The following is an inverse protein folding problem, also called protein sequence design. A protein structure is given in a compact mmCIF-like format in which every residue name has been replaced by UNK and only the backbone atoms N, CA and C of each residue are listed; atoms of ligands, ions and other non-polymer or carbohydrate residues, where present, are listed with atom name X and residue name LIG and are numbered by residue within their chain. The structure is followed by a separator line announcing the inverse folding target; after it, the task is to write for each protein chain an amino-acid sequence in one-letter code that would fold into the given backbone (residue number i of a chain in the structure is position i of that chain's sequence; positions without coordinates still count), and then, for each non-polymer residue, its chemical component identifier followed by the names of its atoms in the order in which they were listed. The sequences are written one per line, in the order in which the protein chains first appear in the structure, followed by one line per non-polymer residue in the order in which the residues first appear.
data_IF_945597780344
#
_entry.id   IF_945597780344
#
_cell.length_a   1.000
_cell.length_b   1.000
_cell.length_c   1.000
_cell.angle_alpha   90.00
_cell.angle_beta   90.00
_cell.angle_gamma   90.00
#
_symmetry.space_group_name_H-M   'P 1'
#
loop_
_entity.id
_entity.type
_entity.pdbx_description
1 polymer ?
#
# COMPACT_ATOMS: atom_id res chain seq x y z
N UNK A 1 -21.25 -83.01 39.91
CA UNK A 1 -21.26 -82.07 40.53
C UNK A 1 -20.57 -80.78 39.24
N UNK A 2 -21.65 -79.77 39.28
CA UNK A 2 -21.61 -78.79 37.66
C UNK A 2 -20.51 -77.92 38.01
N UNK A 3 -19.81 -77.96 36.77
CA UNK A 3 -18.23 -76.93 36.87
C UNK A 3 -19.79 -75.51 36.31
N UNK A 4 -19.20 -74.24 36.67
CA UNK A 4 -19.74 -72.99 37.25
C UNK A 4 -19.01 -72.10 35.64
N UNK A 5 -19.27 -72.50 34.29
CA UNK A 5 -18.26 -71.63 33.23
C UNK A 5 -19.01 -70.61 32.79
N UNK A 6 -18.21 -69.47 33.86
CA UNK A 6 -18.31 -67.79 33.80
C UNK A 6 -18.56 -67.71 32.56
N UNK A 7 -20.11 -66.77 31.82
CA UNK A 7 -20.12 -66.04 30.83
C UNK A 7 -19.70 -64.77 31.08
N UNK A 8 -18.16 -64.70 30.32
CA UNK A 8 -17.37 -63.27 29.95
C UNK A 8 -17.67 -62.81 28.86
N UNK A 9 -19.08 -61.89 28.87
CA UNK A 9 -19.46 -61.28 27.69
C UNK A 9 -18.59 -59.92 27.51
N UNK A 10 -17.73 -60.51 26.42
CA UNK A 10 -16.67 -58.66 26.06
C UNK A 10 -17.66 -58.11 24.77
N UNK A 11 -18.00 -56.69 25.32
CA UNK A 11 -18.23 -55.68 24.98
C UNK A 11 -17.32 -55.10 23.63
N UNK A 12 -17.66 -55.09 22.31
CA UNK A 12 -16.62 -54.49 21.20
C UNK A 12 -17.03 -53.13 21.56
N UNK A 13 -15.83 -51.99 21.93
CA UNK A 13 -15.95 -50.94 22.12
C UNK A 13 -15.88 -50.67 20.72
N UNK A 14 -16.78 -49.87 20.17
CA UNK A 14 -17.01 -49.43 18.39
C UNK A 14 -16.35 -48.12 18.48
N UNK A 15 -14.89 -47.96 18.50
CA UNK A 15 -14.27 -46.61 18.26
C UNK A 15 -14.73 -46.16 16.90
N UNK A 16 -15.96 -45.58 16.82
CA UNK A 16 -16.32 -44.55 15.31
C UNK A 16 -15.10 -43.68 15.51
N UNK A 17 -14.26 -44.13 14.43
CA UNK A 17 -13.10 -42.57 13.92
C UNK A 17 -14.29 -41.88 13.37
N UNK A 18 -14.21 -40.53 14.04
CA UNK A 18 -14.70 -39.01 13.54
C UNK A 18 -14.20 -38.62 12.88
N UNK A 19 -13.82 -39.44 11.30
CA UNK A 19 -13.10 -38.26 10.03
C UNK A 19 -13.54 -36.50 10.70
N UNK A 20 -12.82 -35.82 11.01
CA UNK A 20 -12.98 -34.24 11.40
C UNK A 20 -12.20 -34.19 9.98
N UNK A 21 -13.89 -33.69 8.77
CA UNK A 21 -13.46 -33.58 7.67
C UNK A 21 -13.15 -31.67 7.98
N UNK A 22 -12.43 -31.42 8.00
CA UNK A 22 -11.90 -30.16 8.54
C UNK A 22 -11.97 -29.45 7.60
N UNK A 23 -12.36 -28.40 7.42
CA UNK A 23 -12.84 -27.29 5.98
C UNK A 23 -11.63 -26.74 5.47
N UNK A 24 -11.20 -27.03 3.96
CA UNK A 24 -10.18 -26.68 3.97
C UNK A 24 -10.36 -25.19 3.65
N UNK A 25 -9.60 -24.08 4.52
CA UNK A 25 -9.89 -22.86 4.03
C UNK A 25 -9.55 -22.09 3.10
N UNK A 26 -9.83 -20.85 2.43
CA UNK A 26 -9.47 -20.94 1.31
C UNK A 26 -8.24 -19.70 1.31
N UNK A 27 -7.08 -19.63 0.73
CA UNK A 27 -5.96 -18.59 0.51
C UNK A 27 -5.84 -17.95 -0.81
N UNK A 28 -6.04 -16.33 -0.09
CA UNK A 28 -6.32 -15.53 -0.93
C UNK A 28 -5.20 -14.40 -1.42
N UNK A 29 -4.88 -14.09 -2.14
CA UNK A 29 -4.02 -13.26 -2.38
C UNK A 29 -4.33 -11.98 -3.68
N UNK A 30 -3.92 -10.74 -3.89
CA UNK A 30 -4.08 -9.55 -4.02
C UNK A 30 -3.55 -9.94 -5.99
N UNK A 31 -4.34 -9.45 -6.57
CA UNK A 31 -4.05 -9.69 -8.14
C UNK A 31 -3.33 -8.52 -8.77
N UNK A 32 -2.54 -8.14 -10.22
CA UNK A 32 -2.31 -7.65 -10.79
C UNK A 32 -2.84 -7.16 -11.99
N UNK A 33 -3.26 -6.31 -11.95
CA UNK A 33 -4.90 -5.71 -12.93
C UNK A 33 -4.23 -4.39 -13.87
N UNK A 34 -2.67 -4.10 -13.44
CA UNK A 34 -2.67 -3.49 -14.69
C UNK A 34 -2.03 -3.95 -16.04
N UNK A 35 -2.87 -3.42 -17.21
CA UNK A 35 -2.23 -3.75 -18.39
C UNK A 35 -1.04 -2.75 -18.84
N UNK A 36 -0.02 -3.65 -19.87
CA UNK A 36 0.92 -2.42 -19.64
C UNK A 36 0.04 -1.16 -20.46
N UNK A 37 0.88 -0.30 -20.01
CA UNK A 37 0.72 0.67 -20.85
C UNK A 37 2.48 1.75 -20.84
N UNK A 38 2.48 2.62 -21.80
CA UNK A 38 4.03 3.20 -22.00
C UNK A 38 4.05 4.50 -21.91
N UNK A 39 4.17 5.06 -20.89
CA UNK A 39 3.83 6.53 -20.20
C UNK A 39 5.67 6.47 -19.78
N UNK A 40 5.72 7.47 -20.86
CA UNK A 40 6.88 7.46 -21.19
C UNK A 40 7.61 9.24 -19.87
N UNK A 41 8.49 8.94 -19.05
CA UNK A 41 8.49 9.31 -18.25
C UNK A 41 9.94 10.67 -19.03
N UNK A 42 10.84 10.59 -20.19
CA UNK A 42 11.69 11.20 -21.13
C UNK A 42 13.20 10.81 -20.43
N UNK A 43 12.80 10.20 -18.95
CA UNK A 43 14.51 9.90 -18.56
C UNK A 43 14.02 8.38 -17.64
N UNK A 44 15.07 7.25 -17.98
CA UNK A 44 15.15 6.04 -17.02
C UNK A 44 14.88 6.24 -15.49
N UNK A 45 13.95 6.12 -14.70
CA UNK A 45 13.71 6.48 -13.35
C UNK A 45 13.51 4.88 -12.66
N UNK A 46 14.08 4.99 -11.69
CA UNK A 46 13.66 4.09 -10.15
C UNK A 46 12.23 4.37 -9.51
N UNK A 47 11.33 3.77 -9.29
CA UNK A 47 9.96 4.15 -8.12
C UNK A 47 10.18 3.09 -6.70
N UNK A 48 10.18 3.42 -6.08
CA UNK A 48 10.60 2.70 -4.42
C UNK A 48 8.84 3.00 -3.53
N UNK A 49 8.27 2.16 -3.57
CA UNK A 49 7.15 1.83 -2.29
C UNK A 49 8.00 1.31 -1.08
N UNK A 50 8.38 2.58 -0.77
CA UNK A 50 9.19 2.62 0.88
C UNK A 50 7.69 2.46 1.51
N UNK A 51 7.05 2.98 2.21
CA UNK A 51 6.16 2.81 2.91
C UNK A 51 4.90 2.13 2.44
N UNK A 52 4.18 1.34 3.42
CA UNK A 52 2.53 0.79 3.31
C UNK A 52 1.95 0.68 4.52
N UNK A 53 0.81 1.67 5.27
CA UNK A 53 0.30 1.26 6.27
C UNK A 53 -1.19 0.63 5.82
N UNK A 54 -2.01 0.27 6.94
CA UNK A 54 -3.40 -0.48 6.97
C UNK A 54 -3.66 -0.57 8.12
N UNK A 55 -4.92 -0.47 7.99
CA UNK A 55 -5.79 -0.17 8.85
C UNK A 55 -5.64 -1.76 10.43
N UNK A 56 -5.69 -1.35 11.38
CA UNK A 56 -5.20 -2.89 12.41
C UNK A 56 -6.47 -3.88 12.36
N UNK A 57 -8.15 -3.44 11.83
CA UNK A 57 -8.87 -4.03 11.49
C UNK A 57 -8.46 -4.92 10.74
N UNK A 58 -7.78 -4.73 9.81
CA UNK A 58 -7.54 -5.49 8.24
C UNK A 58 -6.20 -6.21 8.04
N UNK A 59 -5.16 -5.57 8.87
CA UNK A 59 -4.00 -5.89 8.87
C UNK A 59 -4.02 -7.34 9.83
N UNK A 60 -4.50 -8.41 9.41
CA UNK A 60 -4.43 -9.64 9.86
C UNK A 60 -4.41 -10.62 9.03
N UNK A 61 -3.95 -11.82 9.60
CA UNK A 61 -3.85 -13.04 8.54
C UNK A 61 -5.31 -13.38 7.83
N UNK A 62 -6.66 -13.21 8.50
CA UNK A 62 -7.91 -13.48 7.66
C UNK A 62 -8.41 -12.35 7.20
N UNK A 63 -9.52 -12.94 6.49
CA UNK A 63 -9.64 -11.81 5.70
C UNK A 63 -11.41 -11.54 6.19
N UNK A 64 -11.76 -9.83 5.91
CA UNK A 64 -12.28 -9.20 7.11
C UNK A 64 -12.93 -8.90 6.24
N UNK A 65 -14.75 -8.58 6.62
CA UNK A 65 -15.67 -8.30 5.76
C UNK A 65 -16.87 -7.59 6.39
N UNK A 66 -17.29 -6.12 5.64
CA UNK A 66 -17.95 -5.40 6.42
C UNK A 66 -19.55 -5.88 6.22
N UNK A 67 -20.29 -5.60 7.29
CA UNK A 67 -21.33 -6.38 7.56
C UNK A 67 -22.35 -5.18 7.12
N UNK A 68 -22.03 -4.51 8.42
CA UNK A 68 -22.39 -2.79 8.27
C UNK A 68 -22.00 -1.71 8.69
N UNK A 69 -21.99 -0.60 8.75
CA UNK A 69 -21.45 0.40 9.39
C UNK A 69 -20.19 0.18 10.21
N UNK A 70 -21.24 -0.18 11.48
CA UNK A 70 -20.31 -0.61 12.74
C UNK A 70 -19.90 -2.10 13.05
N UNK A 71 -20.16 -2.72 11.72
CA UNK A 71 -19.88 -4.07 12.23
C UNK A 71 -18.70 -4.97 10.77
N UNK A 72 -17.95 -5.70 11.48
CA UNK A 72 -16.54 -6.24 10.39
C UNK A 72 -17.18 -7.87 10.56
N UNK A 73 -17.04 -8.47 10.24
CA UNK A 73 -16.75 -10.15 10.28
C UNK A 73 -15.26 -11.04 10.06
N UNK A 74 -14.45 -11.21 10.85
CA UNK A 74 -13.60 -12.39 10.74
C UNK A 74 -13.81 -13.61 9.86
N UNK A 75 -13.18 -13.80 8.74
CA UNK A 75 -14.05 -14.73 8.25
C UNK A 75 -12.78 -15.87 8.89
N UNK A 76 -12.94 -17.17 9.36
CA UNK A 76 -12.16 -17.52 9.83
C UNK A 76 -11.26 -19.28 8.79
N UNK A 77 -12.13 -19.07 7.57
CA UNK A 77 -11.79 -20.06 6.40
C UNK A 77 -11.36 -19.47 5.49
N UNK A 78 -11.45 -18.08 5.07
CA UNK A 78 -10.54 -17.56 3.82
C UNK A 78 -9.08 -16.18 4.86
N UNK A 79 -7.70 -16.85 4.62
CA UNK A 79 -6.82 -15.77 5.05
C UNK A 79 -6.46 -15.29 3.69
N UNK A 80 -5.42 -14.30 3.74
CA UNK A 80 -4.27 -14.07 2.55
C UNK A 80 -2.97 -14.96 2.70
N UNK A 81 -2.71 -15.05 1.81
CA UNK A 81 -1.35 -15.91 1.42
C UNK A 81 -0.15 -15.18 2.26
N UNK A 82 -0.13 -14.18 2.55
CA UNK A 82 0.77 -13.47 2.91
C UNK A 82 -0.12 -12.41 3.54
N UNK A 83 1.06 -11.16 4.36
CA UNK A 83 0.71 -10.34 5.28
C UNK A 83 0.02 -9.19 3.89
N UNK A 84 -1.19 -8.33 4.44
CA UNK A 84 -2.06 -8.03 3.38
C UNK A 84 -0.96 -6.16 3.13
N UNK A 85 -0.65 -6.27 4.36
CA UNK A 85 0.28 -4.42 3.88
C UNK A 85 1.36 -5.45 3.11
N UNK A 86 2.61 -6.11 2.79
CA UNK A 86 3.39 -6.79 2.05
C UNK A 86 2.55 -6.68 0.62
N UNK A 87 1.49 -7.59 0.09
CA UNK A 87 0.63 -7.59 -0.78
C UNK A 87 0.87 -6.51 -1.41
N UNK A 88 -0.15 -6.09 -0.68
CA UNK A 88 -0.78 -4.36 -1.30
C UNK A 88 0.72 -3.91 -1.98
N UNK A 89 2.02 -3.42 -1.28
CA UNK A 89 3.30 -2.80 -1.42
C UNK A 89 3.76 -3.94 -3.10
N UNK A 90 3.78 -5.21 -3.32
CA UNK A 90 4.41 -6.06 -4.00
C UNK A 90 3.32 -5.75 -5.37
N UNK A 91 2.06 -5.82 -5.22
CA UNK A 91 0.89 -5.72 -6.54
C UNK A 91 1.16 -3.88 -6.92
N UNK A 92 1.03 -3.04 -5.68
CA UNK A 92 1.25 -1.89 -6.47
C UNK A 92 2.56 -1.50 -6.96
N UNK A 93 3.78 -2.02 -6.70
CA UNK A 93 4.84 -2.53 -7.26
C UNK A 93 5.56 -2.50 -8.93
N UNK A 94 4.13 -3.58 -9.00
CA UNK A 94 4.24 -4.60 -10.47
C UNK A 94 3.26 -3.77 -11.50
N UNK A 95 2.10 -3.31 -10.71
CA UNK A 95 1.33 -2.42 -11.23
C UNK A 95 1.47 -1.06 -12.02
N UNK A 96 2.67 -0.19 -11.25
CA UNK A 96 3.31 0.51 -11.68
C UNK A 96 4.16 0.57 -12.70
N UNK A 97 5.08 -0.32 -12.72
CA UNK A 97 6.00 -1.13 -13.11
C UNK A 97 5.53 -1.33 -14.80
N UNK A 98 4.07 -1.59 -14.94
CA UNK A 98 3.53 -2.09 -16.09
C UNK A 98 2.85 -0.72 -16.46
N UNK A 99 2.73 0.66 -16.02
CA UNK A 99 2.65 1.64 -16.28
C UNK A 99 3.51 3.04 -17.17
N UNK A 100 4.99 2.62 -16.81
CA UNK A 100 5.85 3.50 -17.23
C UNK A 100 6.97 2.53 -18.03
N UNK A 101 7.21 3.39 -19.34
CA UNK A 101 8.21 3.05 -19.86
C UNK A 101 9.62 2.89 -19.16
N UNK A 102 10.05 1.62 -19.05
CA UNK A 102 11.32 1.36 -18.51
C UNK A 102 11.59 1.97 -17.50
N UNK A 103 10.90 1.89 -16.51
CA UNK A 103 10.57 1.94 -15.10
C UNK A 103 11.00 0.51 -14.31
N UNK A 104 12.43 1.41 -13.44
CA UNK A 104 12.39 0.33 -12.56
C UNK A 104 11.72 0.07 -11.15
N UNK A 105 10.61 -1.18 -10.55
CA UNK A 105 9.52 -0.57 -9.58
C UNK A 105 10.02 -1.53 -8.76
N UNK A 106 10.08 -1.07 -6.72
CA UNK A 106 10.64 -2.21 -6.30
C UNK A 106 9.69 -1.49 -4.88
N UNK A 107 9.22 -3.07 -4.25
CA UNK A 107 8.10 -3.18 -3.63
C UNK A 107 8.68 -2.67 -2.08
N UNK A 108 9.92 -2.08 -2.14
CA UNK A 108 10.97 -2.19 -1.08
C UNK A 108 12.14 -1.31 -1.12
N UNK A 109 12.25 -0.75 0.07
CA UNK A 109 13.52 0.66 -0.43
C UNK A 109 14.82 -0.49 -0.70
N UNK A 110 15.35 -0.07 -1.55
CA UNK A 110 16.59 -0.73 -2.52
C UNK A 110 17.44 0.46 -3.09
N UNK A 111 18.68 0.51 -2.96
CA UNK A 111 19.78 1.14 -3.78
C UNK A 111 19.66 1.14 -4.96
N UNK A 112 19.78 2.36 -5.93
CA UNK A 112 19.50 2.08 -7.44
C UNK A 112 20.44 3.47 -8.21
N UNK A 113 20.54 3.19 -9.11
CA UNK A 113 21.62 3.45 -9.66
C UNK A 113 20.58 5.20 -10.86
N UNK A 114 19.50 4.61 -11.02
CA UNK A 114 18.45 5.87 -11.39
C UNK A 114 18.05 6.90 -10.28
N UNK A 115 17.54 8.17 -11.20
CA UNK A 115 16.85 9.05 -10.28
C UNK A 115 15.76 8.43 -9.76
N UNK A 116 15.52 8.59 -8.16
CA UNK A 116 14.32 7.83 -7.40
C UNK A 116 13.51 8.98 -7.10
N UNK A 117 11.94 8.14 -7.65
CA UNK A 117 10.94 8.39 -6.60
C UNK A 117 10.42 7.57 -5.48
N UNK A 118 10.35 8.16 -4.82
CA UNK A 118 10.09 7.20 -3.44
C UNK A 118 8.63 7.36 -3.35
N UNK A 119 7.86 6.73 -2.63
CA UNK A 119 6.05 6.59 -2.43
C UNK A 119 6.09 6.13 -0.73
N UNK A 120 4.86 7.11 -0.22
CA UNK A 120 4.74 6.45 1.27
C UNK A 120 3.17 6.18 0.86
N UNK A 121 2.65 5.56 1.28
CA UNK A 121 1.00 4.72 0.81
C UNK A 121 0.80 4.58 2.55
N UNK A 122 -0.95 5.40 2.90
CA UNK A 122 -0.97 4.90 3.91
C UNK A 122 -2.76 4.75 3.21
N UNK A 123 -3.50 3.20 3.71
CA UNK A 123 -4.72 2.75 3.77
C UNK A 123 -5.51 3.19 4.42
N UNK A 124 -6.72 3.98 4.24
CA UNK A 124 -7.60 4.09 5.47
C UNK A 124 -8.56 3.24 5.36
N UNK A 125 -8.78 3.02 4.60
CA UNK A 125 -10.38 2.28 4.23
C UNK A 125 -9.95 0.76 3.15
N UNK A 126 -10.07 -0.29 3.66
CA UNK A 126 -9.56 -1.52 2.67
C UNK A 126 -10.73 -2.33 2.52
N UNK A 127 -12.23 -1.94 2.40
CA UNK A 127 -12.99 -2.72 3.03
C UNK A 127 -13.87 -3.47 1.76
N UNK A 128 -14.13 -4.83 2.28
CA UNK A 128 -14.89 -5.49 1.00
C UNK A 128 -16.56 -6.17 1.95
N UNK A 129 -17.95 -5.68 1.28
CA UNK A 129 -18.90 -5.54 1.86
C UNK A 129 -19.63 -6.65 0.49
N UNK A 130 -20.20 -8.31 0.97
CA UNK A 130 -20.99 -8.57 0.50
C UNK A 130 -22.00 -8.30 -0.40
N UNK A 131 -21.75 -8.69 -1.87
CA UNK A 131 -22.98 -8.45 -2.43
C UNK A 131 -22.90 -6.77 -3.18
N UNK A 132 -21.98 -6.24 -2.68
CA UNK A 132 -21.98 -4.86 -2.59
C UNK A 132 -20.43 -4.43 -3.29
N UNK A 133 -19.62 -5.11 -2.97
CA UNK A 133 -18.39 -5.10 -3.30
C UNK A 133 -16.94 -4.33 -2.37
N UNK A 134 -16.22 -3.87 -3.21
CA UNK A 134 -14.92 -3.34 -2.49
C UNK A 134 -14.63 -1.30 -2.54
N UNK A 135 -14.34 -1.49 -1.53
CA UNK A 135 -14.11 0.81 -1.45
C UNK A 135 -12.87 0.29 -0.35
N UNK A 136 -12.28 1.51 -1.65
CA UNK A 136 -10.35 1.61 -1.11
C UNK A 136 -9.99 3.16 -0.74
N UNK A 137 -10.17 3.13 0.21
CA UNK A 137 -9.68 5.19 0.11
C UNK A 137 -7.89 4.73 0.92
N UNK A 138 -6.99 5.65 -0.08
CA UNK A 138 -5.52 5.66 0.45
C UNK A 138 -5.08 7.02 0.25
N UNK A 139 -4.76 7.34 1.06
CA UNK A 139 -3.28 8.64 1.21
C UNK A 139 -2.30 8.31 0.64
N UNK A 140 -1.56 9.02 0.00
CA UNK A 140 -0.27 8.79 -0.87
C UNK A 140 0.29 10.30 -0.61
N UNK A 141 1.73 9.88 -0.70
CA UNK A 141 3.09 11.01 -1.06
C UNK A 141 3.73 10.52 -2.34
N UNK A 142 4.18 11.63 -2.65
CA UNK A 142 5.49 11.10 -3.83
C UNK A 142 6.53 12.17 -3.50
N UNK A 143 7.79 11.57 -3.31
CA UNK A 143 9.10 12.02 -2.55
C UNK A 143 9.91 12.11 -4.17
N UNK A 144 10.47 13.16 -4.54
CA UNK A 144 10.57 13.50 -6.48
C UNK A 144 11.87 12.91 -5.96
N UNK A 145 12.82 12.75 -6.97
CA UNK A 145 13.91 12.54 -7.35
C UNK A 145 15.08 12.95 -6.50
N UNK A 146 15.00 14.14 -6.65
CA UNK A 146 16.06 15.59 -5.89
C UNK A 146 15.65 15.36 -4.36
N UNK A 147 14.80 14.39 -4.05
CA UNK A 147 14.47 14.86 -2.20
C UNK A 147 14.01 15.82 -2.13
N UNK A 148 13.77 16.76 -2.76
CA UNK A 148 13.31 18.40 -2.62
C UNK A 148 12.04 18.36 -2.34
N UNK A 149 11.28 17.93 -3.20
CA UNK A 149 9.52 18.30 -3.86
C UNK A 149 8.84 16.60 -2.91
N UNK A 150 7.97 17.40 -2.08
CA UNK A 150 6.45 15.80 -2.11
C UNK A 150 5.35 16.73 -2.37
N UNK A 151 5.20 15.45 -3.34
CA UNK A 151 3.67 15.69 -4.01
C UNK A 151 2.58 14.82 -3.19
N UNK A 152 1.51 15.48 -2.13
CA UNK A 152 0.46 14.30 -1.12
C UNK A 152 -0.73 14.65 -2.48
N UNK A 153 -1.38 12.98 -2.46
CA UNK A 153 -2.58 13.32 -3.10
C UNK A 153 -3.95 11.79 -1.88
N UNK A 154 -4.80 11.57 -2.53
CA UNK A 154 -5.42 10.70 -2.42
C UNK A 154 -6.65 10.22 -3.12
N UNK A 155 -6.62 8.67 -3.20
CA UNK A 155 -7.23 8.67 -3.88
C UNK A 155 -8.54 7.90 -2.91
N UNK A 156 -9.97 7.70 -4.07
CA UNK A 156 -10.81 6.60 -3.10
C UNK A 156 -11.38 5.97 -4.28
N UNK A 157 -11.54 5.08 -4.31
CA UNK A 157 -12.16 3.90 -5.05
C UNK A 157 -13.41 3.11 -4.96
N UNK A 158 -14.36 2.52 -5.25
CA UNK A 158 -14.89 2.00 -5.35
C UNK A 158 -15.77 1.05 -6.31
N UNK A 159 -15.34 -0.32 -6.21
CA UNK A 159 -15.78 -1.80 -7.25
C UNK A 159 -16.96 -2.29 -6.80
N UNK A 160 -18.08 -2.39 -7.55
CA UNK A 160 -19.09 -3.20 -7.39
C UNK A 160 -18.70 -4.40 -7.84
N UNK A 161 -19.48 -5.07 -7.31
CA UNK A 161 -19.31 -6.92 -7.51
C UNK A 161 -21.05 -7.20 -7.77
N UNK A 162 -21.53 -8.49 -8.59
CA UNK A 162 -22.87 -8.27 -8.96
C UNK A 162 -23.32 -10.31 -8.18
N UNK A 163 -21.95 -10.42 -7.96
CA UNK A 163 -21.98 -12.04 -7.70
C UNK A 163 -21.48 -12.13 -5.82
N UNK A 164 -22.24 -12.99 -5.62
CA UNK A 164 -21.64 -13.32 -3.83
C UNK A 164 -20.13 -14.46 -3.82
N UNK A 165 -19.39 -13.95 -2.81
CA UNK A 165 -18.65 -15.16 -2.50
C UNK A 165 -17.31 -14.05 -2.46
N UNK A 166 -15.73 -14.62 -1.92
CA UNK A 166 -14.78 -13.27 -1.51
C UNK A 166 -14.04 -13.92 -2.28
N UNK A 167 -14.21 -14.61 -3.79
CA UNK A 167 -13.41 -14.29 -4.59
C UNK A 167 -13.22 -13.11 -6.02
N UNK A 168 -14.83 -13.00 -5.27
CA UNK A 168 -15.23 -11.81 -6.18
C UNK A 168 -14.78 -10.62 -5.61
N UNK A 169 -15.03 -10.60 -4.21
CA UNK A 169 -14.63 -9.48 -3.22
C UNK A 169 -13.08 -8.93 -3.58
N UNK A 170 -12.27 -10.18 -3.61
CA UNK A 170 -10.54 -9.61 -3.61
C UNK A 170 -10.24 -9.20 -4.95
N UNK A 171 -11.31 -9.86 -5.81
CA UNK A 171 -10.81 -9.13 -7.32
C UNK A 171 -10.96 -7.89 -7.55
N UNK A 172 -12.15 -7.35 -7.04
CA UNK A 172 -12.71 -6.05 -6.49
C UNK A 172 -12.07 -5.22 -6.30
N UNK A 173 -10.87 -6.12 -4.63
CA UNK A 173 -10.15 -5.03 -4.17
C UNK A 173 -8.89 -4.41 -4.98
N UNK A 174 -8.61 -6.26 -5.38
CA UNK A 174 -7.25 -6.19 -6.67
C UNK A 174 -7.67 -4.81 -7.74
N UNK A 175 -8.54 -4.66 -8.33
CA UNK A 175 -9.28 -4.04 -9.42
C UNK A 175 -9.42 -2.10 -8.56
N UNK A 176 -9.66 -2.29 -7.20
CA UNK A 176 -9.66 -0.97 -7.06
C UNK A 176 -7.54 -0.32 -6.26
N UNK A 177 -7.48 -1.13 -6.12
CA UNK A 177 -5.98 -0.68 -5.89
C UNK A 177 -5.08 -0.33 -7.28
N UNK A 178 -5.10 -1.09 -8.38
CA UNK A 178 -4.96 -0.79 -9.71
C UNK A 178 -5.00 0.09 -10.14
N UNK A 179 -6.50 0.89 -9.56
CA UNK A 179 -6.90 1.95 -10.19
C UNK A 179 -6.22 3.06 -9.20
N UNK A 180 -5.70 2.72 -7.69
CA UNK A 180 -4.54 3.73 -7.14
C UNK A 180 -3.82 4.06 -7.78
N UNK A 181 -2.84 2.72 -8.16
CA UNK A 181 -1.54 3.00 -9.14
C UNK A 181 -1.58 3.82 -10.62
N UNK A 182 -2.84 4.10 -11.17
CA UNK A 182 -3.30 4.41 -12.22
C UNK A 182 -3.63 6.33 -11.33
N UNK A 183 -4.01 6.37 -10.66
CA UNK A 183 -4.18 8.08 -9.88
C UNK A 183 -2.56 7.98 -9.92
N UNK A 184 -1.37 7.19 -9.00
CA UNK A 184 -0.38 8.13 -8.36
C UNK A 184 0.13 8.31 -9.63
N UNK A 185 -0.28 6.76 -11.08
CA UNK A 185 1.21 7.35 -12.16
C UNK A 185 0.79 8.59 -12.78
N UNK A 186 -0.34 9.32 -12.85
CA UNK A 186 -0.87 10.49 -13.50
C UNK A 186 -0.16 11.80 -12.65
N UNK A 187 -0.24 11.40 -11.41
CA UNK A 187 0.35 12.14 -10.40
C UNK A 187 1.83 12.46 -10.81
N UNK A 188 2.67 11.53 -10.79
CA UNK A 188 4.01 11.14 -11.17
C UNK A 188 4.42 12.01 -12.79
N UNK A 189 3.53 11.26 -13.69
CA UNK A 189 3.78 12.29 -14.83
C UNK A 189 3.43 13.66 -14.76
N UNK A 190 2.62 13.83 -14.26
CA UNK A 190 2.40 15.53 -14.04
C UNK A 190 3.24 16.33 -13.13
N UNK A 191 3.78 15.44 -12.58
CA UNK A 191 5.20 16.25 -11.50
C UNK A 191 6.59 16.23 -12.19
N UNK A 192 6.76 15.26 -12.96
CA UNK A 192 8.04 15.14 -13.91
C UNK A 192 7.57 16.04 -15.22
N UNK A 193 6.83 16.16 -15.99
CA UNK A 193 6.45 17.58 -16.70
C UNK A 193 6.60 18.81 -16.52
N UNK A 194 5.93 18.66 -15.20
CA UNK A 194 6.35 20.41 -14.78
C UNK A 194 7.58 20.14 -14.42
N UNK A 195 8.19 20.66 -15.13
CA UNK A 195 9.78 20.65 -14.44
C UNK A 195 9.97 22.01 -13.50
N UNK A 196 10.40 21.27 -12.23
CA UNK A 196 10.87 22.51 -11.20
C UNK A 196 11.77 23.30 -11.39
N UNK A 197 10.90 24.91 -11.10
CA UNK A 197 11.45 26.23 -11.69
C UNK A 197 12.78 26.05 -11.03
N UNK A 198 14.03 26.20 -11.75
CA UNK A 198 15.20 26.16 -11.51
C UNK A 198 15.36 27.37 -10.58
N UNK A 199 15.53 27.44 -9.20
CA UNK A 199 16.37 28.63 -8.68
C UNK A 199 17.17 28.63 -8.80
N UNK A 200 18.16 29.47 -9.94
CA UNK A 200 19.40 29.63 -10.76
C UNK A 200 20.43 30.41 -9.28
N UNK A 201 21.41 30.01 -9.33
CA UNK A 201 22.18 30.68 -8.59
C UNK A 201 22.13 32.14 -8.24
N UNK A 202 21.84 32.67 -7.42
CA UNK A 202 21.59 34.32 -7.24
C UNK A 202 23.36 34.49 -6.94
N UNK A 203 23.82 34.53 -7.58
CA UNK A 203 25.04 35.49 -7.88
C UNK A 203 25.19 36.83 -8.06
N UNK A 204 24.57 37.82 -7.09
CA UNK A 204 24.68 38.98 -7.52
C UNK A 204 26.04 39.65 -6.90
N UNK A 205 27.36 39.81 -7.25
CA UNK A 205 28.50 40.52 -7.07
C UNK A 205 28.08 41.59 -8.10
N UNK A 206 27.51 42.95 -7.15
CA UNK A 206 27.68 44.50 -8.10
C UNK A 206 27.23 45.34 -6.70
N UNK A 207 27.95 45.29 -5.68
CA UNK A 207 27.66 46.88 -5.64
C UNK A 207 28.83 47.71 -5.30
N UNK A 208 29.14 48.75 -5.79
CA UNK A 208 29.99 49.52 -5.98
C UNK A 208 29.32 51.01 -5.17
N UNK A 209 30.25 51.12 -4.08
CA UNK A 209 30.20 52.31 -3.18
C UNK A 209 28.86 52.51 -2.59
N UNK A 210 29.38 53.11 -1.13
CA UNK A 210 28.75 53.53 -0.31
C UNK A 210 28.98 53.70 0.99
N UNK A 211 29.78 53.94 1.98
CA UNK A 211 30.54 54.19 2.57
C UNK A 211 29.79 54.82 3.90
N UNK A 212 30.50 54.40 5.13
CA UNK A 212 30.38 55.35 6.61
C UNK A 212 30.22 54.36 7.46
N UNK A 213 30.53 53.73 8.23
CA UNK A 213 30.94 53.72 9.81
C UNK A 213 31.91 54.68 9.95
N UNK A 214 31.71 55.72 10.56
CA UNK A 214 32.33 56.47 11.52
C UNK A 214 32.20 55.91 13.00
N UNK A 215 33.30 55.80 13.72
CA UNK A 215 33.46 55.92 15.24
C UNK A 215 34.18 57.01 16.19
N UNK A 216 33.09 57.46 16.54
CA UNK A 216 33.10 58.70 17.16
C UNK A 216 33.04 58.63 18.66
N UNK A 217 33.46 58.91 19.52
CA UNK A 217 33.72 58.33 21.42
C UNK A 217 32.56 59.13 21.92
N UNK A 218 31.68 58.45 22.88
CA UNK A 218 31.19 59.04 24.06
C UNK A 218 32.30 60.01 24.88
N UNK A 219 32.37 61.22 24.70
CA UNK A 219 32.95 61.74 25.95
C UNK A 219 31.97 62.17 27.39
N UNK A 220 32.39 62.36 28.06
CA UNK A 220 32.04 62.30 29.64
C UNK A 220 31.56 63.68 30.31
N UNK A 221 30.62 63.87 30.98
CA UNK A 221 30.05 65.03 31.19
C UNK A 221 31.32 65.16 32.33
N UNK A 222 31.60 66.89 32.33
CA UNK A 222 31.62 68.01 34.08
C UNK A 222 31.95 69.31 33.40
N UNK A 223 31.14 70.29 33.61
CA UNK A 223 31.17 71.86 34.21
C UNK A 223 31.74 72.60 32.90
#
# INVERSE_FOLDING_TARGET
MKCCCWFLVAIPLLLTGACANTPSGSVYTLNIEQSGQDLDLGVPLAVVVDYVAVPEEVDRPQLVVRINESQVRIVEAARWSEPLKSQIGNVMAVDLARLFRDARVYATSQSTDRPTIRLAITVRMFDATPGKGAMLAVVWSILTPDSTHVLNGKSVVLRRVDSDGYDALVNAQSRALAAVSGDMADAIMSAIQKKPHAVGPTFNAKDPGGNRYGYAMHAVRDK
#
